data_IF_615822491185
#
_entry.id   IF_615822491185
#
_cell.length_a   1.000
_cell.length_b   1.000
_cell.length_c   1.000
_cell.angle_alpha   90.00
_cell.angle_beta   90.00
_cell.angle_gamma   90.00
#
_symmetry.space_group_name_H-M   'P 1'
#
loop_
_entity.id
_entity.type
_entity.pdbx_description
1 polymer ?
#
# COMPACT_ATOMS: atom_id res chain seq x y z
N UNK A 1 -4.67 15.97 0.04
CA UNK A 1 -5.17 14.44 -0.15
C UNK A 1 -4.18 13.81 -0.69
N UNK A 2 -3.35 14.09 -1.26
CA UNK A 2 -2.29 12.65 -1.75
C UNK A 2 -1.90 12.70 -0.70
N UNK A 3 -0.96 13.26 0.16
CA UNK A 3 0.07 12.66 1.02
C UNK A 3 -0.71 11.92 2.20
N UNK A 4 -2.17 11.72 1.96
CA UNK A 4 -3.26 11.32 3.56
C UNK A 4 -3.94 10.15 2.22
N UNK A 5 -4.54 10.29 1.40
CA UNK A 5 -4.25 8.78 0.92
C UNK A 5 -3.12 8.12 0.65
N UNK A 6 -2.26 8.36 0.41
CA UNK A 6 -0.48 7.51 0.28
C UNK A 6 -0.56 6.93 1.94
N UNK A 7 -0.37 7.72 3.03
CA UNK A 7 -0.59 7.58 4.25
C UNK A 7 -1.51 6.36 4.60
N UNK A 8 -2.83 6.42 4.25
CA UNK A 8 -3.49 5.71 4.40
C UNK A 8 -3.48 3.91 3.39
N UNK A 9 -3.10 4.65 2.33
CA UNK A 9 -2.97 3.16 1.81
C UNK A 9 -1.60 2.31 2.23
N UNK A 10 -0.41 3.04 2.58
CA UNK A 10 0.81 2.56 3.41
C UNK A 10 0.69 2.05 4.77
N UNK A 11 -0.28 2.37 5.79
CA UNK A 11 -0.68 1.88 7.52
C UNK A 11 -1.71 0.82 7.30
N UNK A 12 -2.46 1.11 6.02
CA UNK A 12 -3.97 0.47 6.15
C UNK A 12 -3.70 -0.96 5.10
N UNK A 13 -4.34 -2.13 5.49
CA UNK A 13 -4.73 -3.20 4.53
C UNK A 13 -5.92 -2.42 3.48
N UNK A 14 -6.31 -3.45 2.52
CA UNK A 14 -7.25 -3.01 1.63
C UNK A 14 -8.37 -2.70 2.13
N UNK A 15 -9.03 -2.69 3.35
CA UNK A 15 -9.98 -2.11 3.83
C UNK A 15 -9.83 -0.46 4.26
N UNK A 16 -8.50 -0.18 4.71
CA UNK A 16 -8.17 1.54 4.77
C UNK A 16 -8.02 1.97 3.31
N UNK A 17 -7.68 1.11 2.00
CA UNK A 17 -7.72 1.64 0.68
C UNK A 17 -9.16 1.85 0.50
N UNK A 18 -10.34 0.53 0.60
CA UNK A 18 -11.52 1.03 0.44
C UNK A 18 -12.48 2.35 1.23
N UNK A 19 -12.07 2.45 2.45
CA UNK A 19 -11.80 3.63 3.08
C UNK A 19 -11.84 5.28 2.64
N UNK A 20 -10.30 5.06 2.20
CA UNK A 20 -9.92 6.29 1.17
C UNK A 20 -10.82 6.33 -0.06
N UNK A 21 -11.22 5.32 -0.73
CA UNK A 21 -11.56 5.53 -1.90
C UNK A 21 -13.27 6.25 -1.37
N UNK A 22 -14.03 6.28 -0.36
CA UNK A 22 -14.95 6.50 0.08
C UNK A 22 -14.75 8.33 0.47
N UNK A 23 -13.61 9.02 0.86
CA UNK A 23 -13.37 9.88 1.24
C UNK A 23 -12.90 10.79 -0.15
N UNK A 24 -12.67 10.17 -1.43
CA UNK A 24 -12.56 10.84 -2.96
C UNK A 24 -11.75 10.38 -3.43
N UNK A 25 -12.07 10.12 -4.72
CA UNK A 25 -11.32 9.76 -5.72
C UNK A 25 -9.94 9.63 -5.81
N UNK A 26 -9.09 11.16 -5.76
CA UNK A 26 -8.00 11.35 -5.51
C UNK A 26 -7.61 10.96 -4.21
N UNK A 27 -7.42 10.54 -3.16
CA UNK A 27 -7.07 9.67 -1.96
C UNK A 27 -7.11 8.31 -2.20
N UNK A 28 -8.25 7.77 -2.48
CA UNK A 28 -8.34 6.07 -3.03
C UNK A 28 -6.82 5.97 -4.29
N UNK A 29 -6.83 6.72 -5.18
CA UNK A 29 -6.00 7.02 -6.57
C UNK A 29 -4.62 6.55 -5.68
N UNK A 30 -4.24 7.46 -4.89
CA UNK A 30 -2.65 7.77 -4.07
C UNK A 30 -3.13 6.36 -3.23
N UNK A 31 -4.29 5.97 -2.10
CA UNK A 31 -3.97 4.83 -1.47
C UNK A 31 -3.96 3.44 -1.97
N UNK A 32 -4.22 3.37 -3.27
CA UNK A 32 -4.34 1.91 -4.54
C UNK A 32 -2.87 1.96 -4.52
N UNK A 33 -2.27 3.02 -5.30
CA UNK A 33 -0.52 3.19 -5.85
C UNK A 33 0.02 2.61 -4.55
N UNK A 34 0.19 2.69 -3.35
CA UNK A 34 0.46 2.99 -1.50
C UNK A 34 0.67 1.21 -1.67
N UNK A 35 -0.69 0.84 -1.58
CA UNK A 35 -0.52 -0.81 -1.65
C UNK A 35 -0.11 -1.06 -2.28
N UNK A 36 -0.17 -0.98 -4.03
CA UNK A 36 0.25 -1.95 -4.71
C UNK A 36 2.17 -1.93 -4.88
N UNK A 37 2.86 -0.63 -4.31
CA UNK A 37 3.84 -0.78 -4.01
C UNK A 37 4.54 -1.50 -3.05
N UNK A 38 3.66 -1.72 -1.96
CA UNK A 38 3.97 -2.13 -0.60
C UNK A 38 3.73 -4.16 -1.27
N UNK A 39 2.41 -4.00 -2.21
CA UNK A 39 3.17 -5.76 -2.52
C UNK A 39 3.78 -5.75 -3.46
N UNK A 40 4.92 -5.29 -4.23
CA UNK A 40 5.99 -5.34 -5.35
C UNK A 40 7.02 -5.69 -4.47
N UNK A 41 7.37 -4.48 -3.19
CA UNK A 41 8.43 -4.36 -2.24
C UNK A 41 8.25 -5.78 -1.32
N UNK A 42 6.87 -6.06 -1.09
CA UNK A 42 6.71 -7.19 -0.42
C UNK A 42 7.27 -8.54 -1.50
N UNK A 43 6.98 -8.66 -2.91
CA UNK A 43 7.33 -9.66 -3.41
C UNK A 43 8.33 -9.79 -3.53
N UNK A 44 9.65 -8.82 -3.95
CA UNK A 44 11.19 -8.59 -4.22
C UNK A 44 11.65 -9.10 -2.78
N UNK A 45 11.25 -8.28 -1.92
CA UNK A 45 11.97 -8.06 -0.63
C UNK A 45 11.51 -10.35 0.21
N UNK A 46 10.79 -10.85 0.24
CA UNK A 46 10.50 -12.16 0.58
C UNK A 46 11.11 -13.03 0.14
N UNK A 47 11.69 -13.15 -1.23
CA UNK A 47 12.57 -14.45 -1.62
C UNK A 47 14.33 -13.85 -0.99
N UNK A 48 14.59 -12.77 -1.01
CA UNK A 48 15.87 -12.39 -0.45
C UNK A 48 15.53 -12.50 1.01
N UNK A 49 14.59 -11.99 1.62
CA UNK A 49 14.61 -12.82 3.13
C UNK A 49 14.79 -14.03 3.55
N UNK A 50 14.19 -14.89 3.00
CA UNK A 50 13.84 -16.34 2.54
C UNK A 50 15.16 -16.86 1.87
N UNK A 51 16.19 -16.48 1.36
CA UNK A 51 17.49 -16.71 1.13
C UNK A 51 18.75 -16.85 1.98
N UNK A 52 18.50 -15.30 3.05
CA UNK A 52 19.05 -15.28 3.87
C UNK A 52 19.51 -15.88 5.94
N UNK A 53 17.84 -16.41 5.25
CA UNK A 53 17.32 -16.88 6.51
C UNK A 53 17.78 -18.40 6.83
N UNK A 54 17.78 -18.90 5.67
CA UNK A 54 18.16 -20.19 5.38
C UNK A 54 20.01 -20.29 4.92
#
# INVERSE_FOLDING_TARGET
>A
PAARGMALGLTAHAVGTSVALQEGEESGAFAALAMSLMGVATALFLPLAMSLAI
#
